data_IF_566117843287
#
_entry.id   IF_566117843287
#
_cell.length_a   1.000
_cell.length_b   1.000
_cell.length_c   1.000
_cell.angle_alpha   90.00
_cell.angle_beta   90.00
_cell.angle_gamma   90.00
#
_symmetry.space_group_name_H-M   'P 1'
#
loop_
_entity.id
_entity.type
_entity.pdbx_description
1 polymer ?
#
# COMPACT_ATOMS: atom_id res chain seq x y z
N UNK A 1 -10.83 -3.42 3.13
CA UNK A 1 -10.64 -4.23 2.76
C UNK A 1 -9.07 -5.02 2.86
N UNK A 2 -8.84 -6.19 2.51
CA UNK A 2 -7.65 -7.39 3.06
C UNK A 2 -6.42 -6.49 2.10
N UNK A 3 -6.77 -6.52 0.89
CA UNK A 3 -5.72 -6.21 -0.21
C UNK A 3 -5.51 -5.07 0.06
N UNK A 4 -5.72 -4.10 0.99
CA UNK A 4 -5.06 -2.94 1.27
C UNK A 4 -4.27 -2.97 1.84
N UNK A 5 -4.58 -3.78 3.15
CA UNK A 5 -3.62 -4.03 4.64
C UNK A 5 -2.72 -4.51 3.85
N UNK A 6 -2.40 -5.31 2.65
CA UNK A 6 -1.51 -6.48 2.66
C UNK A 6 -0.43 -5.79 1.45
N UNK A 7 -1.09 -4.78 0.60
CA UNK A 7 -0.34 -4.14 -0.37
C UNK A 7 0.50 -2.86 0.38
N UNK A 8 0.30 -2.52 1.46
CA UNK A 8 1.42 -1.53 2.38
C UNK A 8 2.36 -2.17 2.82
N UNK A 9 1.91 -3.14 3.50
CA UNK A 9 3.14 -4.05 4.20
C UNK A 9 4.02 -4.78 2.99
N UNK A 10 3.46 -5.27 1.58
CA UNK A 10 4.20 -5.54 1.04
C UNK A 10 4.83 -5.42 0.17
N UNK A 11 4.57 -4.11 -0.27
CA UNK A 11 5.49 -3.04 -1.05
C UNK A 11 6.73 -2.80 -0.08
N UNK A 12 6.39 -2.34 0.83
CA UNK A 12 7.75 -1.67 1.80
C UNK A 12 9.00 -3.04 2.06
N UNK A 13 8.06 -4.23 2.04
CA UNK A 13 9.45 -5.20 2.08
C UNK A 13 9.68 -5.63 0.78
N UNK A 14 9.14 -5.62 -0.28
CA UNK A 14 9.69 -5.45 -1.77
C UNK A 14 10.81 -3.99 -1.48
N UNK A 15 10.58 -2.92 -1.37
CA UNK A 15 11.40 -2.00 -1.17
C UNK A 15 12.74 -1.52 -0.81
N UNK A 16 12.46 -2.75 0.59
CA UNK A 16 13.94 -2.64 1.45
C UNK A 16 14.90 -3.75 0.85
N UNK A 17 14.24 -4.50 -0.04
CA UNK A 17 15.58 -5.59 -1.12
C UNK A 17 16.20 -4.61 -2.43
N UNK A 18 15.57 -3.30 -2.09
CA UNK A 18 16.19 -2.51 -3.63
C UNK A 18 17.65 -1.94 -3.44
N UNK A 19 18.40 -1.87 -4.03
CA UNK A 19 19.75 -1.09 -4.02
C UNK A 19 20.08 0.24 -4.12
N UNK A 20 18.75 0.45 -5.49
CA UNK A 20 19.01 1.72 -6.13
C UNK A 20 18.23 2.78 -6.47
N UNK A 21 17.40 2.59 -4.64
CA UNK A 21 16.34 3.95 -4.48
C UNK A 21 16.67 3.82 -2.96
N UNK A 22 16.42 5.22 -3.10
CA UNK A 22 16.21 6.00 -1.11
C UNK A 22 14.48 5.84 -1.11
N UNK A 23 13.70 5.27 -1.71
CA UNK A 23 12.27 4.85 -1.39
C UNK A 23 12.09 3.64 -1.06
N UNK A 24 11.45 3.79 0.46
CA UNK A 24 11.25 2.86 1.75
C UNK A 24 10.39 1.99 1.93
N UNK A 25 9.38 3.06 1.70
CA UNK A 25 7.70 3.11 2.22
C UNK A 25 7.04 3.47 1.17
N UNK A 26 5.33 2.98 1.17
CA UNK A 26 4.57 3.03 0.53
C UNK A 26 4.29 4.99 0.36
N UNK A 27 4.17 5.49 1.78
CA UNK A 27 4.93 7.15 1.34
C UNK A 27 5.64 7.53 0.68
N UNK A 28 6.82 7.26 0.51
CA UNK A 28 7.87 7.48 -0.33
C UNK A 28 7.14 7.55 -1.81
N UNK A 29 6.60 6.18 -2.24
CA UNK A 29 6.43 6.04 -3.37
C UNK A 29 4.92 7.25 -3.76
N UNK A 30 4.15 7.63 -2.83
CA UNK A 30 3.17 8.59 -2.95
C UNK A 30 3.79 10.26 -2.92
N UNK A 31 4.56 9.89 -2.30
CA UNK A 31 5.34 11.95 -1.96
C UNK A 31 6.27 11.90 -3.81
N UNK A 32 7.01 10.90 -3.90
CA UNK A 32 7.44 11.06 -5.44
C UNK A 32 6.31 11.19 -6.89
N UNK A 33 4.81 10.55 -6.59
CA UNK A 33 4.27 10.99 -7.68
C UNK A 33 3.87 12.14 -7.33
N UNK A 34 3.41 12.37 -6.18
CA UNK A 34 2.94 14.11 -5.76
C UNK A 34 4.00 14.96 -6.93
N UNK A 35 5.26 14.97 -6.54
CA UNK A 35 6.62 15.87 -6.77
C UNK A 35 6.83 15.38 -8.54
N UNK A 36 6.71 14.71 -9.17
CA UNK A 36 6.17 14.03 -10.99
C UNK A 36 4.82 14.59 -11.19
N UNK A 37 3.95 14.56 -10.40
CA UNK A 37 2.54 14.46 -11.08
C UNK A 37 2.06 14.36 -12.75
N UNK A 38 2.56 15.61 -13.18
CA UNK A 38 2.73 15.51 -14.35
C UNK A 38 2.90 14.55 -15.57
N UNK A 39 3.88 13.33 -14.98
CA UNK A 39 4.28 12.60 -15.61
C UNK A 39 3.97 11.39 -15.04
N UNK A 40 3.95 10.98 -13.65
CA UNK A 40 3.47 9.67 -13.02
C UNK A 40 2.00 9.87 -13.22
N UNK A 41 1.41 10.84 -13.15
CA UNK A 41 -0.63 10.79 -12.73
C UNK A 41 -1.33 11.80 -13.69
N UNK A 42 -0.51 11.63 -14.96
CA UNK A 42 -1.72 12.16 -16.36
C UNK A 42 -2.36 11.61 -16.38
N UNK A 43 -2.73 10.27 -16.72
CA UNK A 43 -4.28 9.76 -16.96
C UNK A 43 -4.78 9.36 -15.50
N UNK A 44 -4.39 8.79 -14.70
CA UNK A 44 -4.78 8.16 -13.28
C UNK A 44 -4.33 8.59 -12.31
N UNK A 45 -5.12 8.49 -11.16
CA UNK A 45 -4.58 9.49 -9.78
C UNK A 45 -4.20 7.78 -9.29
N UNK A 46 -3.15 7.89 -7.71
CA UNK A 46 -2.75 7.28 -7.01
C UNK A 46 -3.84 6.86 -5.60
N UNK A 47 -5.07 6.35 -5.67
CA UNK A 47 -6.24 6.46 -4.96
C UNK A 47 -5.94 5.41 -4.31
N UNK A 48 -5.37 4.23 -5.10
CA UNK A 48 -5.22 2.97 -4.14
C UNK A 48 -4.12 2.77 -3.14
N UNK A 49 -2.91 3.92 -3.55
CA UNK A 49 -1.88 3.84 -2.73
C UNK A 49 -2.07 4.90 -1.64
N UNK A 50 -3.21 5.82 -1.67
CA UNK A 50 -3.35 6.55 -0.42
C UNK A 50 -4.48 5.91 0.18
N UNK A 51 -5.57 4.96 -0.42
CA UNK A 51 -6.43 4.18 0.49
C UNK A 51 -5.47 2.89 1.27
N UNK A 52 -4.43 2.29 0.81
CA UNK A 52 -3.98 1.69 1.45
C UNK A 52 -2.37 2.25 2.01
N UNK A 53 -2.11 3.57 2.54
CA UNK A 53 -1.53 4.39 3.48
C UNK A 53 -2.44 4.40 4.39
N UNK A 54 -4.04 4.57 4.37
CA UNK A 54 -4.42 5.07 5.45
C UNK A 54 -4.71 3.47 5.92
N UNK A 55 -4.35 2.57 5.51
CA UNK A 55 -4.78 1.32 6.65
C UNK A 55 -3.48 1.25 7.71
N UNK A 56 -3.20 0.34 8.71
CA UNK A 56 -2.64 0.49 9.82
C UNK A 56 -0.83 -0.54 8.94
N UNK A 57 -1.50 -1.34 8.16
CA UNK A 57 -0.50 -2.23 7.41
C UNK A 57 -0.21 -3.51 8.59
N UNK A 58 -1.00 -3.22 9.49
CA UNK A 58 -0.50 -4.92 10.30
C UNK A 58 -1.52 -5.83 10.36
N UNK A 59 -1.13 -6.77 9.92
CA UNK A 59 -1.58 -8.36 9.61
C UNK A 59 -2.06 -8.74 11.42
N UNK A 60 -1.29 -8.00 11.97
CA UNK A 60 -2.60 -8.89 13.40
C UNK A 60 -3.71 -7.28 13.76
N UNK A 61 -3.78 -6.71 12.95
CA UNK A 61 -4.75 -5.70 13.64
C UNK A 61 -5.96 -6.18 13.39
N UNK A 62 -6.75 -6.09 14.27
CA UNK A 62 -8.12 -6.50 14.52
C UNK A 62 -9.18 -6.85 13.04
N UNK A 63 -9.14 -5.50 12.38
CA UNK A 63 -9.61 -5.39 11.63
C UNK A 63 -9.68 -6.01 10.50
N UNK A 64 -7.86 -5.96 10.36
CA UNK A 64 -7.73 -6.85 9.45
C UNK A 64 -8.02 -8.25 9.38
N UNK A 65 -8.10 -8.74 10.20
CA UNK A 65 -8.00 -10.60 10.81
C UNK A 65 -9.63 -10.61 10.60
N UNK A 66 -10.56 -9.60 11.30
CA UNK A 66 -11.86 -10.25 10.81
C UNK A 66 -12.40 -9.76 9.57
N UNK A 67 -11.83 -9.14 8.77
CA UNK A 67 -12.01 -8.86 6.98
C UNK A 67 -11.21 -9.74 6.62
N UNK A 68 -10.14 -10.40 6.59
CA UNK A 68 -9.64 -12.10 6.15
C UNK A 68 -10.30 -13.59 6.61
N UNK A 69 -11.11 -13.11 7.90
CA UNK A 69 -11.89 -14.30 8.14
C UNK A 69 -12.94 -14.06 7.78
N UNK A 70 -13.72 -12.94 7.32
CA UNK A 70 -14.83 -13.15 6.40
C UNK A 70 -14.54 -13.32 5.24
N UNK A 71 -13.49 -13.30 4.56
CA UNK A 71 -13.21 -13.41 3.21
C UNK A 71 -13.08 -15.23 3.01
N UNK A 72 -12.15 -15.59 3.66
CA UNK A 72 -11.89 -17.00 4.32
C UNK A 72 -13.07 -17.77 4.32
N UNK A 73 -13.65 -17.33 5.19
CA UNK A 73 -15.54 -17.96 5.14
C UNK A 73 -16.08 -17.88 4.18
N UNK A 74 -15.54 -18.28 3.02
CA UNK A 74 -16.99 -18.18 1.63
C UNK A 74 -18.29 -18.27 1.87
N UNK A 75 -19.32 -17.85 1.38
CA UNK A 75 -20.37 -18.56 0.99
C UNK A 75 -21.16 -19.96 1.59
#
# INVERSE_FOLDING_TARGET
MVLLYEFKGDIAAYLAGLRHTRMKTLADLIAFNIQNCDAEMTYIDQSVFEAAEATSGDLSDPVYLAARQLLGAGP
#
